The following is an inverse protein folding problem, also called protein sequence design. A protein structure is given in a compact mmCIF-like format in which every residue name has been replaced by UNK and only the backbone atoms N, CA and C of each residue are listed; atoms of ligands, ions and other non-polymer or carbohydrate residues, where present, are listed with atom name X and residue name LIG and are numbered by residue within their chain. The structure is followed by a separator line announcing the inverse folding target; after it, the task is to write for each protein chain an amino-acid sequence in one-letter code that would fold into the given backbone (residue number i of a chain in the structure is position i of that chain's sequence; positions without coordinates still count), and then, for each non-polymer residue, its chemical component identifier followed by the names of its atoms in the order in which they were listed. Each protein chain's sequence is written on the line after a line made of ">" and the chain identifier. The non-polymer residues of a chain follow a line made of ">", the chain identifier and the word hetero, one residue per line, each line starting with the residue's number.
data_IF_987528486428
#
_entry.id   IF_987528486428
#
_cell.length_a   1.000
_cell.length_b   1.000
_cell.length_c   1.000
_cell.angle_alpha   90.00
_cell.angle_beta   90.00
_cell.angle_gamma   90.00
#
_symmetry.space_group_name_H-M   'P 1'
#
loop_
_entity.id
_entity.type
_entity.pdbx_description
1 polymer ?
#
# COMPACT_ATOMS: atom_id res chain seq x y z
N UNK A 1 -0.35 -1.71 -0.09
CA UNK A 1 -1.53 -0.67 -0.28
C UNK A 1 -1.94 0.64 0.58
N UNK A 2 -2.12 -0.19 2.24
CA UNK A 2 -2.70 0.99 3.02
C UNK A 2 -1.59 1.88 3.50
N UNK A 3 -0.64 1.48 3.42
CA UNK A 3 0.41 2.59 4.42
C UNK A 3 0.99 3.57 3.07
N UNK A 4 1.01 3.08 2.00
CA UNK A 4 0.67 4.28 0.75
C UNK A 4 -0.72 4.83 0.62
N UNK A 5 -1.30 5.00 1.42
CA UNK A 5 -3.01 5.69 0.96
C UNK A 5 -3.69 5.25 -0.01
N UNK A 6 -3.72 3.47 -0.23
CA UNK A 6 -4.56 3.42 -1.14
C UNK A 6 -5.27 2.00 -0.44
N UNK A 7 -6.57 2.29 -1.34
CA UNK A 7 -7.52 1.07 -0.82
C UNK A 7 -8.47 0.37 -1.56
N UNK A 8 -9.06 -0.77 -1.88
CA UNK A 8 -9.66 -1.49 -2.86
C UNK A 8 -10.87 -1.04 -2.59
N UNK A 9 -11.92 -0.22 -3.47
CA UNK A 9 -13.24 0.19 -3.65
C UNK A 9 -14.26 -0.93 -4.41
N UNK A 10 -15.09 -0.95 -3.20
CA UNK A 10 -15.93 -1.87 -4.27
C UNK A 10 -17.39 -0.78 -4.45
N UNK A 11 -17.88 -0.91 -5.73
CA UNK A 11 -18.85 -0.01 -6.37
C UNK A 11 -19.67 -1.34 -6.25
N UNK A 12 -21.26 -1.38 -5.12
CA UNK A 12 -21.97 -1.89 -5.11
C UNK A 12 -23.13 -1.37 -5.68
N UNK A 13 -23.88 -1.89 -6.28
CA UNK A 13 -25.70 -1.51 -6.54
C UNK A 13 -26.48 -2.58 -6.42
N UNK A 14 -27.60 -2.43 -6.04
CA UNK A 14 -28.97 -3.42 -5.73
C UNK A 14 -27.64 -4.85 -4.78
N UNK A 15 -27.29 -4.43 -3.98
CA UNK A 15 -26.40 -5.37 -3.19
C UNK A 15 -25.46 -6.46 -4.00
N UNK A 16 -25.19 -6.24 -5.31
CA UNK A 16 -23.91 -7.21 -6.08
C UNK A 16 -23.07 -5.50 -6.29
N UNK A 17 -22.01 -6.47 -6.67
CA UNK A 17 -20.62 -5.91 -7.01
C UNK A 17 -20.61 -5.77 -8.67
N UNK A 18 -20.66 -3.89 -8.81
CA UNK A 18 -20.55 -3.44 -10.14
C UNK A 18 -19.25 -3.41 -10.92
N UNK A 19 -18.40 -2.98 -9.69
CA UNK A 19 -16.61 -2.40 -10.09
C UNK A 19 -15.54 -2.82 -8.82
N UNK A 20 -14.57 -3.34 -9.12
CA UNK A 20 -13.88 -3.13 -8.28
C UNK A 20 -12.33 -2.31 -8.40
N UNK A 21 -12.11 -1.53 -7.88
CA UNK A 21 -11.16 -0.80 -8.31
C UNK A 21 -10.09 -0.22 -7.21
N UNK A 22 -8.52 -0.17 -7.38
CA UNK A 22 -7.83 0.80 -6.16
C UNK A 22 -7.82 2.54 -6.40
N UNK A 23 -8.39 2.96 -5.43
CA UNK A 23 -8.42 4.40 -4.86
C UNK A 23 -7.35 5.04 -3.67
N UNK A 24 -6.89 6.30 -4.23
CA UNK A 24 -6.48 6.70 -3.03
C UNK A 24 -7.44 7.61 -1.90
N UNK A 25 -6.52 7.18 -0.94
CA UNK A 25 -7.32 7.56 0.25
C UNK A 25 -6.66 8.58 1.30
N UNK A 26 -7.78 9.57 2.43
CA UNK A 26 -7.29 10.28 3.01
C UNK A 26 -7.57 9.45 4.71
N UNK A 27 -8.17 8.84 4.64
CA UNK A 27 -8.66 8.08 5.69
C UNK A 27 -7.77 6.49 6.16
N UNK A 28 -6.72 5.95 6.38
CA UNK A 28 -6.32 4.49 6.42
C UNK A 28 -6.61 3.77 7.35
N UNK A 29 -7.81 3.87 8.14
CA UNK A 29 -8.60 2.79 9.55
C UNK A 29 -7.65 2.64 10.32
N UNK A 30 -6.23 2.93 10.37
CA UNK A 30 -5.28 2.72 11.20
C UNK A 30 -4.57 3.93 11.97
N UNK A 31 -4.42 3.59 13.39
CA UNK A 31 -3.82 4.92 14.42
C UNK A 31 -2.31 5.15 13.36
N UNK A 32 -1.89 6.54 13.99
CA UNK A 32 -0.60 7.27 13.33
C UNK A 32 0.24 6.63 13.87
N UNK A 33 0.60 5.65 14.54
CA UNK A 33 1.39 4.86 14.85
C UNK A 33 1.53 3.68 14.35
N UNK A 34 1.01 3.13 13.85
CA UNK A 34 0.97 1.84 12.99
C UNK A 34 1.55 2.16 11.53
N UNK A 35 1.14 3.69 10.88
CA UNK A 35 1.59 4.18 9.81
C UNK A 35 2.71 4.14 10.13
N UNK A 36 3.44 4.89 11.00
CA UNK A 36 4.88 5.32 10.84
C UNK A 36 5.48 4.22 11.53
N UNK A 37 5.66 3.50 12.10
CA UNK A 37 6.43 1.48 12.18
C UNK A 37 5.94 1.28 11.20
N UNK A 38 4.88 1.47 10.08
CA UNK A 38 5.22 0.51 9.09
C UNK A 38 6.19 0.94 7.81
N UNK A 39 6.21 2.66 7.93
CA UNK A 39 6.72 3.34 6.92
C UNK A 39 8.41 2.93 7.52
N UNK A 40 8.63 3.23 9.17
CA UNK A 40 10.15 2.57 9.43
C UNK A 40 10.65 1.43 8.72
N UNK A 41 10.16 -0.03 8.71
CA UNK A 41 10.50 -0.85 8.63
C UNK A 41 10.50 -1.37 7.07
N UNK A 42 9.59 -0.55 5.96
CA UNK A 42 9.97 -0.84 4.20
C UNK A 42 10.83 0.31 4.20
N UNK A 43 11.39 1.42 5.06
CA UNK A 43 12.57 2.36 5.04
C UNK A 43 13.78 1.25 4.63
N UNK A 44 13.60 0.51 6.28
CA UNK A 44 14.59 0.04 6.56
C UNK A 44 15.18 -1.44 5.30
N UNK A 45 13.92 -1.78 5.34
CA UNK A 45 14.18 -3.05 4.08
C UNK A 45 14.56 -2.70 2.86
N UNK A 46 13.95 -1.53 2.50
CA UNK A 46 14.66 -0.78 0.89
C UNK A 46 16.37 -0.86 1.19
N UNK A 47 16.84 -0.19 2.28
CA UNK A 47 17.82 0.15 2.40
C UNK A 47 18.48 -1.08 2.09
N UNK A 48 18.10 -2.21 3.21
CA UNK A 48 18.62 -3.43 3.17
C UNK A 48 18.59 -4.10 2.13
N UNK A 49 17.85 -4.00 0.66
CA UNK A 49 17.66 -4.72 -0.34
C UNK A 49 17.83 -4.12 -0.95
N UNK A 50 18.32 -2.66 -1.65
CA UNK A 50 18.53 -2.05 -2.64
C UNK A 50 19.69 -2.46 -3.77
N UNK A 51 20.52 -3.08 -3.10
CA UNK A 51 21.60 -3.51 -4.36
C UNK A 51 21.16 -4.69 -4.97
N UNK A 52 20.37 -6.09 -4.33
CA UNK A 52 19.57 -6.87 -5.08
C UNK A 52 18.37 -6.11 -5.97
N UNK A 53 17.73 -5.02 -5.55
CA UNK A 53 16.64 -4.97 -6.19
C UNK A 53 17.13 -4.32 -7.62
N UNK A 54 18.60 -3.36 -7.35
CA UNK A 54 19.26 -3.18 -8.42
C UNK A 54 19.41 -4.03 -9.85
N UNK A 55 19.97 -5.20 -9.42
CA UNK A 55 19.90 -6.53 -10.01
C UNK A 55 19.21 -6.86 -10.41
N UNK A 56 17.93 -7.08 -10.26
CA UNK A 56 16.53 -7.44 -10.59
C UNK A 56 16.16 -6.37 -11.94
N UNK A 57 16.52 -5.20 -11.57
CA UNK A 57 15.92 -4.40 -12.95
C UNK A 57 17.16 -3.84 -13.93
N UNK A 58 18.35 -5.22 -14.07
CA UNK A 58 19.42 -4.88 -14.75
C UNK A 58 19.33 -5.64 -15.58
N UNK A 59 18.91 -7.12 -15.06
CA UNK A 59 18.34 -8.58 -15.70
C UNK A 59 17.45 -8.30 -16.63
#
# INVERSE_FOLDING_TARGET
>A
MHIFGWALVFECADQKIVSVYPARVKYRGFPETATDEAFKKVTNYLQDMIEELKKEVEE
#
